data_IF_306613943652
#
_entry.id   IF_306613943652
#
_cell.length_a   1.000
_cell.length_b   1.000
_cell.length_c   1.000
_cell.angle_alpha   90.00
_cell.angle_beta   90.00
_cell.angle_gamma   90.00
#
_symmetry.space_group_name_H-M   'P 1'
#
loop_
_entity.id
_entity.type
_entity.pdbx_description
1 polymer ?
#
# COMPACT_ATOMS: atom_id res chain seq x y z
N UNK A 1 58.06 9.60 36.47
CA UNK A 1 57.82 9.68 35.02
C UNK A 1 56.53 9.12 34.36
N UNK A 2 55.60 8.92 34.11
CA UNK A 2 53.91 8.03 34.18
C UNK A 2 53.69 8.59 32.52
N UNK A 3 54.15 8.26 31.27
CA UNK A 3 53.46 8.31 30.25
C UNK A 3 52.23 7.49 30.35
N UNK A 4 50.92 8.65 30.16
CA UNK A 4 49.61 7.93 30.13
C UNK A 4 49.32 7.72 28.89
N UNK A 5 49.09 6.48 27.36
CA UNK A 5 48.80 6.61 26.81
C UNK A 5 47.27 6.84 26.81
N UNK A 6 47.34 7.35 24.96
CA UNK A 6 45.85 8.27 24.92
C UNK A 6 44.31 7.36 24.84
N UNK A 7 43.62 8.11 25.47
CA UNK A 7 42.42 7.23 25.70
C UNK A 7 41.44 7.17 24.37
N UNK A 8 41.57 6.06 23.36
CA UNK A 8 40.93 5.66 22.17
C UNK A 8 39.56 6.40 22.78
N UNK A 9 38.99 7.22 21.92
CA UNK A 9 37.53 7.27 21.54
C UNK A 9 36.86 6.13 21.38
N UNK A 10 35.24 6.26 22.03
CA UNK A 10 34.76 4.79 21.50
C UNK A 10 34.52 5.29 19.95
N UNK A 11 34.13 3.79 19.38
CA UNK A 11 34.03 3.89 17.64
C UNK A 11 32.68 4.80 17.44
N UNK A 12 32.78 5.25 16.34
CA UNK A 12 31.71 6.37 15.54
C UNK A 12 30.53 5.41 15.56
N UNK A 13 29.75 5.74 16.42
CA UNK A 13 28.23 5.37 16.48
C UNK A 13 27.20 5.08 15.37
N UNK A 14 26.44 4.39 14.86
CA UNK A 14 26.24 4.41 14.02
C UNK A 14 24.96 5.15 14.34
N UNK A 15 25.11 6.74 13.34
CA UNK A 15 24.13 7.86 13.34
C UNK A 15 23.23 7.43 12.48
N UNK A 16 21.66 7.25 12.57
CA UNK A 16 20.71 7.20 12.02
C UNK A 16 20.11 8.36 11.17
N UNK A 17 20.52 9.16 11.34
CA UNK A 17 19.82 10.60 11.06
C UNK A 17 21.10 11.24 9.51
N UNK A 18 22.39 10.67 10.00
CA UNK A 18 23.21 10.92 8.78
C UNK A 18 23.50 9.94 7.70
N UNK A 19 23.20 8.50 7.96
CA UNK A 19 23.20 7.42 7.56
C UNK A 19 21.73 7.96 6.27
N UNK A 20 20.74 8.32 6.96
CA UNK A 20 19.45 8.13 6.02
C UNK A 20 19.51 9.67 5.22
N UNK A 21 20.58 10.96 5.76
CA UNK A 21 20.80 11.53 4.69
C UNK A 21 21.47 10.94 3.75
N UNK A 22 22.70 10.53 3.94
CA UNK A 22 24.08 10.20 3.32
C UNK A 22 23.38 8.87 2.53
N UNK A 23 23.35 7.69 2.79
CA UNK A 23 23.08 6.83 2.10
C UNK A 23 21.86 6.48 1.06
N UNK A 24 20.17 7.07 2.02
CA UNK A 24 19.11 7.40 1.66
C UNK A 24 19.07 8.51 0.66
N UNK A 25 19.50 9.21 0.97
CA UNK A 25 19.24 10.11 0.35
C UNK A 25 18.12 11.38 0.67
N UNK A 26 17.70 10.82 1.62
CA UNK A 26 16.49 12.33 2.55
C UNK A 26 17.07 13.51 2.71
N UNK A 27 16.25 14.45 2.48
CA UNK A 27 16.85 15.80 3.24
C UNK A 27 16.96 15.81 4.94
N UNK A 28 18.15 16.83 5.11
CA UNK A 28 17.79 16.79 6.88
C UNK A 28 16.71 16.89 7.70
N UNK A 29 15.70 17.47 7.15
CA UNK A 29 14.21 17.68 7.89
C UNK A 29 13.71 16.32 7.63
N UNK A 30 13.64 15.43 6.93
CA UNK A 30 12.72 13.77 6.14
C UNK A 30 13.74 13.31 7.47
N UNK A 31 15.19 13.20 7.30
CA UNK A 31 16.12 12.56 7.78
C UNK A 31 15.47 12.79 9.46
N UNK A 32 15.62 13.55 9.82
CA UNK A 32 15.00 13.72 11.39
C UNK A 32 14.13 13.30 11.79
N UNK A 33 12.65 13.31 11.03
CA UNK A 33 11.25 12.31 11.16
C UNK A 33 11.46 11.22 10.96
N UNK A 34 12.36 10.68 10.60
CA UNK A 34 12.45 9.02 10.08
C UNK A 34 13.26 9.05 11.03
N UNK A 35 14.28 9.26 11.24
CA UNK A 35 14.96 8.54 12.38
C UNK A 35 14.62 8.43 13.93
N UNK A 36 13.86 9.07 14.21
CA UNK A 36 12.74 8.99 15.04
C UNK A 36 11.94 7.64 15.38
N UNK A 37 11.35 7.52 14.05
CA UNK A 37 10.87 5.86 13.85
C UNK A 37 11.52 4.96 14.35
N UNK A 38 13.14 5.35 13.72
CA UNK A 38 13.81 3.88 13.69
C UNK A 38 15.06 4.04 14.73
N UNK A 39 15.03 5.01 15.76
CA UNK A 39 16.15 5.19 16.85
C UNK A 39 16.83 3.99 17.20
N UNK A 40 15.94 2.48 17.38
CA UNK A 40 16.37 1.61 18.19
C UNK A 40 17.82 0.70 17.45
N UNK A 41 18.04 1.26 15.87
CA UNK A 41 19.22 0.73 15.24
C UNK A 41 20.28 0.81 15.33
N UNK A 42 21.34 0.50 15.41
CA UNK A 42 22.62 0.40 15.88
C UNK A 42 23.86 0.49 14.53
N UNK A 43 22.94 -0.29 13.67
CA UNK A 43 23.59 -0.94 12.87
C UNK A 43 23.69 -1.07 10.87
N UNK A 44 24.18 -0.41 10.39
CA UNK A 44 24.15 -0.32 8.92
C UNK A 44 23.39 -1.84 8.76
N UNK A 45 23.83 -2.92 8.91
CA UNK A 45 24.32 -4.16 8.01
C UNK A 45 22.15 -4.33 7.60
N UNK A 46 21.41 -4.67 8.30
CA UNK A 46 19.56 -5.01 8.05
C UNK A 46 19.07 -3.20 7.24
N UNK A 47 19.40 -2.07 7.31
CA UNK A 47 19.28 -1.15 6.28
C UNK A 47 19.85 -1.26 5.06
N UNK A 48 21.33 -1.87 4.85
CA UNK A 48 21.69 -2.29 3.49
C UNK A 48 20.99 -3.12 3.16
N UNK A 49 20.95 -4.40 3.54
CA UNK A 49 20.54 -5.36 2.84
C UNK A 49 19.50 -4.93 2.17
N UNK A 50 18.40 -4.42 2.89
CA UNK A 50 16.79 -3.26 2.37
C UNK A 50 17.23 -2.72 1.35
N UNK A 51 18.55 -1.81 1.31
CA UNK A 51 18.66 -1.38 -0.02
C UNK A 51 18.86 -1.99 -0.94
N UNK A 52 19.62 -3.04 -0.66
CA UNK A 52 20.16 -4.07 -2.17
C UNK A 52 19.01 -4.47 -2.42
N UNK A 53 18.32 -4.84 -1.75
CA UNK A 53 16.69 -6.05 -2.08
C UNK A 53 16.11 -4.64 -3.00
N UNK A 54 15.79 -3.66 -2.50
CA UNK A 54 14.80 -2.49 -3.31
C UNK A 54 15.84 -2.27 -4.49
N UNK A 55 16.80 -2.15 -4.55
CA UNK A 55 17.89 -2.11 -6.27
C UNK A 55 17.53 -3.25 -6.96
N UNK A 56 17.53 -4.31 -6.45
CA UNK A 56 17.12 -5.55 -7.29
C UNK A 56 16.20 -5.37 -7.82
N UNK A 57 15.06 -5.20 -7.20
CA UNK A 57 14.04 -4.79 -7.80
C UNK A 57 13.66 -3.57 -8.81
N UNK A 58 14.65 -2.84 -9.34
CA UNK A 58 15.03 -1.76 -9.92
C UNK A 58 14.04 -0.53 -9.47
N UNK A 59 13.91 -0.52 -8.56
CA UNK A 59 13.52 0.82 -7.99
C UNK A 59 14.85 1.80 -7.89
N UNK A 60 14.84 2.92 -8.22
CA UNK A 60 15.46 3.89 -8.40
C UNK A 60 15.94 4.49 -6.42
N UNK A 61 17.16 5.51 -6.80
CA UNK A 61 17.39 6.01 -5.61
C UNK A 61 16.39 6.69 -5.51
N UNK A 62 15.84 7.53 -5.60
CA UNK A 62 14.95 8.43 -5.96
C UNK A 62 13.53 7.80 -4.96
N UNK A 63 13.15 6.43 -6.06
CA UNK A 63 12.29 5.76 -5.46
C UNK A 63 12.47 4.96 -3.82
N UNK A 64 13.58 4.45 -4.00
CA UNK A 64 13.81 4.37 -2.61
C UNK A 64 14.19 5.33 -1.35
N UNK A 65 14.53 6.29 -1.64
CA UNK A 65 13.98 7.58 -0.91
C UNK A 65 12.14 7.89 -0.99
N UNK A 66 11.84 7.83 -1.53
CA UNK A 66 10.33 7.78 -1.04
C UNK A 66 9.62 7.19 -0.72
N UNK A 67 10.38 5.89 -0.42
CA UNK A 67 9.90 4.28 0.13
C UNK A 67 10.05 5.13 1.69
N UNK A 68 11.48 4.85 2.02
CA UNK A 68 12.17 5.18 3.47
C UNK A 68 11.19 6.68 3.69
N UNK A 69 11.21 7.33 3.63
CA UNK A 69 10.43 8.82 4.25
C UNK A 69 8.99 8.35 4.42
N UNK A 70 8.10 6.88 3.32
CA UNK A 70 6.89 6.77 3.61
C UNK A 70 6.65 5.99 5.30
N UNK A 71 7.89 5.16 4.77
CA UNK A 71 8.14 3.74 6.10
C UNK A 71 9.23 4.08 6.25
N UNK A 72 9.58 4.62 7.48
CA UNK A 72 11.39 4.67 7.90
C UNK A 72 11.71 3.16 8.18
N UNK A 73 10.50 2.21 9.11
CA UNK A 73 10.66 1.14 9.64
C UNK A 73 10.80 0.08 8.45
N UNK A 74 11.03 0.36 6.83
CA UNK A 74 11.05 -0.56 6.30
C UNK A 74 12.97 -1.00 6.09
N UNK A 75 13.63 -0.40 6.32
CA UNK A 75 14.77 -0.57 6.72
C UNK A 75 14.77 -1.21 7.79
N UNK A 76 13.75 -1.77 8.78
CA UNK A 76 14.13 -2.44 9.65
C UNK A 76 13.04 -4.08 9.31
N UNK A 77 12.97 -4.32 7.80
CA UNK A 77 12.20 -5.32 7.57
C UNK A 77 13.08 -6.60 7.49
N UNK A 78 12.80 -7.77 7.69
CA UNK A 78 13.78 -8.64 7.35
C UNK A 78 13.22 -9.11 6.28
N UNK A 79 14.57 -9.10 5.22
CA UNK A 79 14.38 -9.61 3.36
C UNK A 79 14.17 -10.89 3.30
N UNK A 80 14.60 -12.08 3.63
CA UNK A 80 14.66 -12.94 3.55
C UNK A 80 13.27 -14.01 4.05
N UNK A 81 12.72 -13.31 5.38
CA UNK A 81 11.84 -13.55 6.33
C UNK A 81 10.56 -12.72 5.99
N UNK A 82 10.80 -11.65 5.22
CA UNK A 82 9.81 -10.84 5.22
C UNK A 82 9.17 -10.88 3.78
N UNK A 83 9.98 -9.59 2.95
CA UNK A 83 10.45 -9.40 1.51
C UNK A 83 10.23 -10.50 0.59
N UNK A 84 11.29 -11.18 0.86
CA UNK A 84 11.49 -12.11 -0.13
C UNK A 84 10.62 -12.71 -0.28
N UNK A 85 9.23 -13.32 0.54
CA UNK A 85 8.06 -14.19 0.58
C UNK A 85 6.79 -13.56 -0.08
N UNK A 86 7.17 -12.24 0.47
CA UNK A 86 6.03 -11.31 -0.60
C UNK A 86 6.17 -10.83 -1.79
N UNK A 87 7.57 -10.96 -2.48
CA UNK A 87 7.88 -10.82 -3.94
C UNK A 87 7.44 -12.29 -4.18
N UNK A 88 7.66 -13.02 -3.83
CA UNK A 88 7.45 -14.98 -4.14
C UNK A 88 6.29 -14.68 -4.35
N UNK A 89 5.19 -14.48 -3.55
CA UNK A 89 4.61 -14.50 -3.68
C UNK A 89 3.15 -13.37 -4.38
N UNK A 90 3.70 -12.25 -4.83
CA UNK A 90 3.24 -11.74 -5.67
C UNK A 90 3.62 -12.19 -7.08
N UNK A 91 5.04 -12.55 -7.14
CA UNK A 91 5.21 -13.65 -8.35
C UNK A 91 4.52 -14.01 -8.84
N UNK A 92 3.90 -15.23 -8.16
CA UNK A 92 2.98 -16.33 -8.35
C UNK A 92 1.68 -15.89 -8.05
N UNK A 93 1.49 -14.86 -8.17
CA UNK A 93 0.02 -14.42 -8.65
C UNK A 93 0.15 -13.41 -10.61
N UNK A 94 1.53 -13.94 -10.82
CA UNK A 94 2.04 -13.47 -12.13
C UNK A 94 1.95 -12.06 -12.58
N UNK A 95 2.35 -10.91 -11.18
CA UNK A 95 3.41 -9.35 -10.99
C UNK A 95 4.29 -9.84 -11.42
N UNK A 96 4.39 -8.82 -12.72
CA UNK A 96 6.08 -8.45 -12.94
C UNK A 96 6.88 -8.06 -11.84
N UNK A 97 8.09 -7.95 -12.05
CA UNK A 97 9.17 -6.94 -11.04
C UNK A 97 8.61 -5.59 -11.44
N UNK A 98 8.43 -5.16 -12.37
CA UNK A 98 8.32 -3.77 -12.23
C UNK A 98 6.74 -2.99 -11.56
N UNK A 99 5.80 -3.91 -11.80
CA UNK A 99 4.26 -3.90 -11.01
C UNK A 99 4.56 -4.17 -9.66
N UNK A 100 5.56 -4.81 -9.35
CA UNK A 100 5.81 -5.77 -7.60
C UNK A 100 6.21 -4.33 -6.95
N UNK A 101 7.55 -3.35 -7.44
CA UNK A 101 7.91 -1.97 -7.64
C UNK A 101 7.10 -1.35 -7.77
N UNK A 102 6.27 -0.91 -8.43
CA UNK A 102 4.98 0.06 -8.43
C UNK A 102 4.01 -0.39 -7.15
N UNK A 103 4.17 -1.45 -6.95
CA UNK A 103 3.22 -1.67 -5.70
C UNK A 103 4.25 -1.53 -4.37
N UNK A 104 5.23 -1.19 -4.11
CA UNK A 104 6.13 -0.74 -2.79
C UNK A 104 6.01 0.20 -2.81
N UNK A 105 6.22 1.35 -3.74
CA UNK A 105 5.59 2.37 -3.53
C UNK A 105 4.11 2.90 -3.34
N UNK A 106 3.42 2.53 -3.78
CA UNK A 106 2.05 2.58 -3.15
C UNK A 106 1.62 2.29 -2.25
N UNK A 107 2.13 1.13 -1.57
CA UNK A 107 1.41 -0.30 -0.29
C UNK A 107 2.09 0.78 0.87
N UNK A 108 3.20 1.26 1.00
CA UNK A 108 4.40 2.23 1.79
C UNK A 108 3.66 0.62 3.01
N UNK A 109 3.79 1.19 4.21
CA UNK A 109 4.08 0.38 5.60
C UNK A 109 3.16 -0.89 5.41
N UNK A 110 2.17 -0.78 4.42
CA UNK A 110 1.25 -2.13 4.38
C UNK A 110 2.23 -3.58 3.39
N UNK A 111 3.06 -3.23 2.31
CA UNK A 111 3.96 -4.09 1.86
C UNK A 111 4.83 -4.82 2.86
N UNK A 112 4.62 -4.53 3.92
CA UNK A 112 5.44 -5.18 4.82
C UNK A 112 4.34 -6.45 5.68
N UNK A 113 3.25 -6.06 5.47
CA UNK A 113 2.33 -7.37 6.03
C UNK A 113 2.43 -8.42 5.33
N UNK A 114 2.40 -9.51 5.88
CA UNK A 114 2.14 -11.05 5.20
C UNK A 114 0.58 -11.09 4.12
N UNK A 115 -0.22 -10.10 5.12
CA UNK A 115 -1.46 -9.67 4.23
C UNK A 115 -1.27 -9.45 3.05
N UNK A 116 -0.45 -8.66 2.67
CA UNK A 116 -0.34 -7.80 1.59
C UNK A 116 -0.78 -8.73 0.28
N UNK A 117 -0.14 -9.54 -0.07
CA UNK A 117 -0.65 -10.78 -1.06
C UNK A 117 -1.81 -11.48 -1.20
N UNK A 118 -2.33 -11.68 -0.19
CA UNK A 118 -3.82 -12.29 -0.45
C UNK A 118 -4.80 -10.92 -0.35
N UNK A 119 -4.51 -9.56 -0.22
CA UNK A 119 -5.47 -8.52 -0.48
C UNK A 119 -5.40 -7.98 -1.82
N UNK A 120 -3.86 -8.11 -2.09
CA UNK A 120 -3.36 -7.82 -3.87
C UNK A 120 -4.13 -9.02 -4.68
N UNK A 121 -4.07 -10.21 -4.25
CA UNK A 121 -4.69 -11.45 -5.40
C UNK A 121 -6.02 -10.91 -5.45
N UNK A 122 -7.10 -10.57 -4.18
CA UNK A 122 -8.83 -10.27 -4.01
C UNK A 122 -8.80 -9.03 -5.09
N UNK A 123 -8.06 -8.05 -4.49
CA UNK A 123 -8.37 -6.95 -5.57
C UNK A 123 -7.84 -7.00 -7.09
N UNK A 124 -6.75 -8.08 -7.57
CA UNK A 124 -6.77 -8.47 -9.27
C UNK A 124 -7.85 -8.97 -9.98
N UNK A 125 -8.17 -9.75 -8.67
CA UNK A 125 -9.67 -10.44 -8.93
C UNK A 125 -10.60 -9.36 -9.32
N UNK A 126 -10.92 -8.82 -8.60
CA UNK A 126 -12.40 -7.78 -8.67
C UNK A 126 -11.93 -7.16 -9.63
N UNK A 127 -10.66 -6.58 -10.04
CA UNK A 127 -10.54 -5.33 -11.41
C UNK A 127 -10.54 -6.23 -12.48
N UNK A 128 -10.15 -7.23 -12.57
CA UNK A 128 -9.42 -7.92 -13.77
C UNK A 128 -8.34 -7.92 -14.07
N UNK A 129 -7.28 -6.84 -13.51
CA UNK A 129 -6.05 -7.19 -13.74
C UNK A 129 -5.36 -5.95 -12.77
N UNK A 130 -3.71 -6.22 -12.77
CA UNK A 130 -3.28 -5.52 -11.70
C UNK A 130 -2.68 -3.55 -12.34
N UNK A 131 -2.92 -4.01 -13.78
CA UNK A 131 -2.81 -1.95 -14.35
C UNK A 131 -3.95 -0.94 -13.93
N UNK A 132 -5.07 -1.79 -13.43
CA UNK A 132 -6.46 -0.99 -12.89
C UNK A 132 -5.65 -0.92 -11.12
N UNK A 133 -5.41 -1.32 -10.71
CA UNK A 133 -4.76 -1.33 -9.70
C UNK A 133 -4.15 0.11 -8.94
N UNK A 134 -2.59 0.22 -9.12
CA UNK A 134 -2.37 2.30 -9.35
C UNK A 134 -3.53 2.98 -9.30
N UNK A 135 -4.55 2.57 -10.14
CA UNK A 135 -5.04 3.45 -10.52
C UNK A 135 -6.73 3.85 -9.30
N UNK A 136 -7.14 3.02 -9.47
CA UNK A 136 -7.75 2.82 -8.14
C UNK A 136 -7.57 3.22 -6.96
N UNK A 137 -5.76 2.80 -6.72
CA UNK A 137 -5.22 3.28 -5.59
C UNK A 137 -5.29 4.48 -5.23
N UNK A 138 -4.72 5.20 -6.55
CA UNK A 138 -4.56 6.97 -6.36
C UNK A 138 -6.15 7.66 -6.04
N UNK A 139 -7.40 6.57 -6.13
CA UNK A 139 -8.59 7.63 -5.63
C UNK A 139 -8.96 6.73 -4.08
N UNK A 140 -8.45 5.71 -4.03
CA UNK A 140 -8.50 4.88 -2.32
C UNK A 140 -7.75 4.12 -1.56
N UNK A 141 -6.74 5.09 -1.16
CA UNK A 141 -5.39 5.01 -0.39
C UNK A 141 -5.71 3.92 0.51
N UNK A 142 -6.72 3.98 1.42
CA UNK A 142 -7.14 2.74 2.07
C UNK A 142 -7.30 1.37 1.78
N UNK A 143 -7.11 1.21 0.84
CA UNK A 143 -7.86 0.01 0.01
C UNK A 143 -6.28 -1.27 1.00
N UNK A 144 -5.62 -1.10 1.38
CA UNK A 144 -5.19 -1.83 1.90
C UNK A 144 -4.40 -1.48 2.91
N UNK A 145 -5.34 -0.69 3.67
CA UNK A 145 -5.67 -0.86 5.39
C UNK A 145 -6.62 -1.18 5.71
N UNK A 146 -7.51 -1.27 4.99
CA UNK A 146 -8.95 -2.24 5.80
C UNK A 146 -8.85 -3.56 5.20
N UNK A 147 -9.85 -4.27 6.56
CA UNK A 147 -9.75 -5.94 6.17
C UNK A 147 -10.63 -6.47 5.00
N UNK A 148 -9.98 -7.26 4.08
CA UNK A 148 -11.06 -7.82 2.80
C UNK A 148 -11.84 -8.22 3.23
N UNK A 149 -12.03 -9.00 4.13
CA UNK A 149 -13.10 -9.85 4.92
C UNK A 149 -13.72 -9.42 5.15
N UNK A 150 -13.82 -8.75 5.92
CA UNK A 150 -15.01 -8.35 6.78
C UNK A 150 -15.56 -6.76 6.54
N UNK A 151 -14.90 -6.09 5.25
CA UNK A 151 -15.26 -4.73 5.12
C UNK A 151 -15.20 -5.02 4.05
N UNK A 152 -14.41 -5.30 3.41
CA UNK A 152 -14.50 -5.63 0.85
C UNK A 152 -15.32 -6.43 0.77
N UNK A 153 -15.51 -7.36 1.27
CA UNK A 153 -16.53 -8.58 0.86
C UNK A 153 -17.50 -8.38 0.87
N UNK A 154 -17.62 -7.85 2.11
CA UNK A 154 -19.00 -7.47 2.62
C UNK A 154 -19.81 -6.38 1.57
N UNK A 155 -19.20 -5.51 1.23
CA UNK A 155 -19.51 -4.02 0.15
C UNK A 155 -19.71 -4.78 -0.82
N UNK A 156 -18.60 -5.35 -1.53
CA UNK A 156 -18.44 -6.34 -2.80
C UNK A 156 -19.93 -7.43 -2.69
N UNK A 157 -20.13 -7.55 -1.80
CA UNK A 157 -21.22 -8.76 -1.75
C UNK A 157 -22.57 -7.60 -1.84
N UNK A 158 -22.75 -6.93 -1.08
CA UNK A 158 -24.05 -5.95 -1.30
C UNK A 158 -23.85 -5.11 -2.61
N UNK A 159 -23.17 -5.05 -2.79
CA UNK A 159 -23.23 -4.25 -4.58
C UNK A 159 -23.75 -5.53 -5.55
N UNK A 160 -22.90 -6.82 -5.49
CA UNK A 160 -22.69 -7.53 -6.41
C UNK A 160 -24.54 -7.87 -6.64
N UNK A 161 -25.19 -8.87 -5.13
CA UNK A 161 -26.91 -8.46 -5.11
C UNK A 161 -27.40 -7.53 -6.07
N UNK A 162 -27.00 -5.87 -6.34
CA UNK A 162 -27.81 -4.99 -6.72
C UNK A 162 -27.36 -4.95 -8.25
N UNK A 163 -26.34 -5.63 -9.10
CA UNK A 163 -25.35 -5.33 -10.16
C UNK A 163 -26.02 -6.86 -11.04
N UNK A 164 -26.00 -6.66 -12.05
CA UNK A 164 -25.94 -7.68 -13.13
C UNK A 164 -25.13 -9.04 -13.36
N UNK A 165 -23.69 -8.52 -12.82
CA UNK A 165 -22.81 -9.68 -12.69
C UNK A 165 -21.48 -8.92 -12.00
N UNK A 166 -20.41 -9.81 -12.07
CA UNK A 166 -18.96 -9.80 -11.64
C UNK A 166 -18.47 -8.57 -12.15
N UNK A 167 -18.58 -8.54 -13.94
CA UNK A 167 -17.54 -7.39 -14.72
C UNK A 167 -18.11 -6.54 -14.42
N UNK A 168 -20.02 -5.64 -14.27
CA UNK A 168 -20.23 -4.75 -13.50
C UNK A 168 -19.87 -4.03 -12.29
N UNK A 169 -19.49 -5.15 -11.57
CA UNK A 169 -18.89 -4.04 -10.47
C UNK A 169 -17.66 -4.37 -10.52
N UNK A 170 -16.86 -5.02 -11.11
CA UNK A 170 -15.26 -4.87 -11.03
C UNK A 170 -15.21 -2.90 -11.97
N UNK A 171 -15.79 -3.00 -12.81
CA UNK A 171 -16.44 -1.71 -13.42
C UNK A 171 -16.53 -0.52 -12.17
N UNK A 172 -17.40 -0.82 -11.58
CA UNK A 172 -18.10 -0.13 -10.56
C UNK A 172 -17.19 0.24 -9.81
N UNK A 173 -16.46 -1.09 -9.08
CA UNK A 173 -15.57 -0.80 -7.78
C UNK A 173 -14.26 0.23 -8.74
N UNK A 174 -14.15 0.30 -9.84
CA UNK A 174 -12.75 0.87 -10.32
C UNK A 174 -12.95 2.44 -10.77
N UNK A 175 -14.54 2.61 -11.02
CA UNK A 175 -14.83 3.84 -11.34
C UNK A 175 -15.06 4.91 -9.54
N UNK A 176 -15.19 3.61 -8.99
CA UNK A 176 -15.74 4.29 -7.36
C UNK A 176 -15.42 3.62 -6.51
N UNK A 177 -14.34 3.96 -6.54
CA UNK A 177 -12.71 2.79 -5.31
C UNK A 177 -13.24 2.81 -3.68
N UNK A 178 -14.48 4.61 -3.65
CA UNK A 178 -14.64 4.16 -2.23
C UNK A 178 -15.70 3.37 -1.65
N UNK A 179 -16.58 3.00 -2.74
CA UNK A 179 -17.31 1.86 -2.03
C UNK A 179 -16.83 0.72 -1.74
N UNK A 180 -15.61 0.61 -1.98
CA UNK A 180 -14.86 -0.79 -1.14
C UNK A 180 -14.91 -0.95 0.17
N UNK A 181 -14.64 0.56 0.77
CA UNK A 181 -13.87 0.92 1.96
C UNK A 181 -15.12 1.59 3.24
N UNK A 182 -16.30 2.16 2.02
CA UNK A 182 -16.66 2.74 2.89
C UNK A 182 -17.80 1.96 3.86
N UNK A 183 -18.68 2.74 4.73
CA UNK A 183 -19.42 1.84 6.28
C UNK A 183 -20.54 1.16 4.94
N UNK A 184 -20.82 -0.36 5.72
CA UNK A 184 -22.31 -0.22 5.26
C UNK A 184 -23.22 0.00 5.04
N UNK A 185 -23.66 0.65 5.86
CA UNK A 185 -24.68 1.56 6.30
C UNK A 185 -24.72 2.95 5.00
N UNK A 186 -23.82 3.41 4.32
CA UNK A 186 -23.46 4.40 3.15
C UNK A 186 -23.67 3.65 2.15
N UNK A 187 -23.43 2.42 1.83
CA UNK A 187 -23.63 1.33 0.82
C UNK A 187 -24.72 1.13 0.35
N UNK A 188 -25.66 1.12 1.69
CA UNK A 188 -27.31 0.82 2.01
C UNK A 188 -27.51 2.13 1.25
N UNK A 189 -27.62 3.23 1.88
CA UNK A 189 -27.65 4.43 1.60
C UNK A 189 -28.02 4.77 -0.14
N UNK A 190 -26.61 4.05 -0.10
CA UNK A 190 -26.31 4.22 -1.70
C UNK A 190 -27.86 3.82 -2.96
N UNK A 191 -27.59 2.61 -2.02
CA UNK A 191 -28.72 1.43 -2.97
C UNK A 191 -29.81 1.77 -3.00
N UNK A 192 -30.30 2.53 -1.95
CA UNK A 192 -31.86 2.86 -1.41
C UNK A 192 -32.22 3.99 -2.47
N UNK A 193 -30.95 5.07 -2.36
CA UNK A 193 -31.45 6.25 -3.07
C UNK A 193 -31.21 6.17 -4.69
N UNK A 194 -30.53 4.83 -5.04
CA UNK A 194 -30.25 4.27 -6.46
C UNK A 194 -31.58 3.88 -7.08
N UNK A 195 -32.56 3.14 -5.98
CA UNK A 195 -33.57 2.64 -6.08
C UNK A 195 -35.02 3.80 -6.35
N UNK A 196 -34.85 4.63 -5.45
CA UNK A 196 -35.67 5.78 -5.48
C UNK A 196 -35.53 6.71 -6.72
N UNK A 197 -34.41 6.30 -7.09
CA UNK A 197 -34.50 7.34 -8.74
C UNK A 197 -35.48 6.78 -9.71
N UNK A 198 -35.56 4.78 -9.41
CA UNK A 198 -36.66 4.51 -10.29
C UNK A 198 -36.03 3.05 -11.04
N UNK A 199 -35.01 3.15 -10.90
CA UNK A 199 -33.98 2.78 -11.87
C UNK A 199 -33.86 1.16 -10.68
N UNK A 200 -34.62 -0.36 -11.81
CA UNK A 200 -34.49 -1.36 -11.10
C UNK A 200 -33.24 -2.17 -10.83
N UNK A 201 -33.03 -2.64 -9.72
CA UNK A 201 -31.93 -3.89 -9.66
C UNK A 201 -31.08 -4.96 -10.95
N UNK A 202 -30.14 -4.89 -10.94
CA UNK A 202 -29.80 -5.78 -12.36
C UNK A 202 -29.90 -5.39 -13.43
N UNK A 203 -30.91 -4.15 -13.88
CA UNK A 203 -30.67 -3.23 -14.84
C UNK A 203 -29.07 -3.35 -15.09
N UNK A 204 -28.82 -2.85 -16.57
CA UNK A 204 -27.20 -2.05 -16.85
C UNK A 204 -26.85 -0.54 -16.34
N UNK A 205 -28.34 0.02 -15.97
CA UNK A 205 -28.65 1.11 -15.73
C UNK A 205 -28.12 1.41 -14.10
N UNK A 206 -28.67 0.48 -13.33
CA UNK A 206 -28.12 0.10 -12.00
C UNK A 206 -27.05 0.87 -11.40
N UNK A 207 -26.04 0.04 -12.14
CA UNK A 207 -24.53 0.49 -12.22
C UNK A 207 -24.45 2.12 -12.18
N UNK A 208 -24.59 2.54 -13.21
CA UNK A 208 -24.85 4.39 -13.74
C UNK A 208 -25.63 5.03 -12.46
N UNK A 209 -26.68 4.36 -12.54
CA UNK A 209 -27.00 5.02 -10.92
C UNK A 209 -26.74 5.31 -9.68
N UNK A 210 -25.89 3.74 -9.25
CA UNK A 210 -25.03 3.72 -8.20
C UNK A 210 -23.63 4.54 -8.34
N UNK A 211 -23.31 4.64 -9.39
CA UNK A 211 -22.20 5.62 -9.78
C UNK A 211 -22.78 7.32 -9.46
N UNK A 212 -23.90 7.70 -9.94
CA UNK A 212 -24.33 9.13 -10.19
C UNK A 212 -24.23 9.46 -8.13
N UNK A 213 -25.23 8.59 -7.54
CA UNK A 213 -25.38 8.94 -6.29
C UNK A 213 -24.17 8.49 -5.31
N UNK A 214 -23.51 8.06 -5.76
CA UNK A 214 -22.04 8.03 -5.03
C UNK A 214 -21.06 8.54 -5.15
N UNK A 215 -21.39 10.05 -6.75
CA UNK A 215 -20.73 11.29 -6.44
C UNK A 215 -21.68 12.33 -5.36
N UNK A 216 -22.30 12.35 -6.50
CA UNK A 216 -23.56 13.68 -5.03
C UNK A 216 -23.07 13.32 -3.74
N UNK A 217 -23.40 11.98 -3.27
CA UNK A 217 -22.94 11.75 -1.65
C UNK A 217 -21.36 11.86 -1.18
N UNK A 218 -20.67 13.08 -1.90
CA UNK A 218 -19.31 13.49 -2.13
C UNK A 218 -19.06 15.04 -1.48
N UNK A 219 -20.00 15.90 -1.91
CA UNK A 219 -20.85 17.22 -1.45
C UNK A 219 -21.47 17.35 0.13
#
# INVERSE_FOLDING_TARGET
ATTAAPAVSPPVGFVVEDYLVDTCGLTRAQALKASAKISHLKSPVKPDAVLTFLAELALSTADIAAVVTGDPKFLCAGVERTLSPIVDGLTSLGLSRLEIAQLVLLANDHFRSKSVVSKVHYYVRLFGSFEEFPRVFKHNHNLLSHNVERVVKRNVGLLQECTRGACDIGKLCTTVPRMLTANVEQIRAIVASAEGLGVPRGSGMFRQALQSVAFLNNE
#
